data_IF_283391978080
#
_entry.id   IF_283391978080
#
_cell.length_a   1.000
_cell.length_b   1.000
_cell.length_c   1.000
_cell.angle_alpha   90.00
_cell.angle_beta   90.00
_cell.angle_gamma   90.00
#
_symmetry.space_group_name_H-M   'P 1'
#
loop_
_entity.id
_entity.type
_entity.pdbx_description
1 polymer ?
#
# COMPACT_ATOMS: atom_id res chain seq x y z
N UNK A 1 -30.48 -19.46 -21.91
CA UNK A 1 -29.02 -19.94 -22.11
C UNK A 1 -27.89 -19.50 -20.86
N UNK A 2 -27.78 -20.65 -20.07
CA UNK A 2 -26.98 -20.34 -18.85
C UNK A 2 -25.44 -20.50 -18.83
N UNK A 3 -24.51 -19.59 -18.64
CA UNK A 3 -22.99 -20.01 -19.14
C UNK A 3 -22.33 -20.19 -17.16
N UNK A 4 -21.82 -21.06 -17.27
CA UNK A 4 -21.05 -21.17 -16.05
C UNK A 4 -20.19 -20.49 -14.98
N UNK A 5 -20.14 -20.51 -14.35
CA UNK A 5 -19.32 -19.96 -12.87
C UNK A 5 -17.92 -20.53 -12.83
N UNK A 6 -16.97 -19.75 -13.65
CA UNK A 6 -15.15 -20.25 -13.56
C UNK A 6 -14.63 -20.58 -12.46
N UNK A 7 -14.77 -21.86 -11.25
CA UNK A 7 -14.21 -22.05 -10.22
C UNK A 7 -12.69 -22.03 -10.48
N UNK A 8 -12.50 -20.63 -10.16
CA UNK A 8 -10.39 -20.79 -10.11
C UNK A 8 -10.37 -21.62 -8.53
N UNK A 9 -9.48 -22.15 -8.04
CA UNK A 9 -9.17 -23.15 -7.24
C UNK A 9 -8.12 -21.71 -6.44
N UNK A 10 -8.67 -21.22 -5.53
CA UNK A 10 -7.71 -20.00 -4.70
C UNK A 10 -6.02 -21.00 -4.20
N UNK A 11 -4.97 -20.73 -4.66
CA UNK A 11 -4.15 -21.19 -3.97
C UNK A 11 -3.50 -20.63 -2.70
N UNK A 12 -3.41 -21.16 -1.66
CA UNK A 12 -3.08 -20.64 -0.53
C UNK A 12 -1.37 -21.06 -0.63
N UNK A 13 -1.09 -19.53 -1.46
CA UNK A 13 0.46 -19.25 -0.85
C UNK A 13 0.49 -19.10 0.63
N UNK A 14 1.02 -19.74 1.27
CA UNK A 14 1.31 -19.47 2.61
C UNK A 14 2.46 -18.02 2.96
N UNK A 15 1.26 -17.54 4.05
CA UNK A 15 0.76 -16.29 4.79
C UNK A 15 2.52 -15.80 5.45
N UNK A 16 2.79 -15.04 4.39
CA UNK A 16 3.99 -14.67 5.15
C UNK A 16 3.63 -13.37 5.87
N UNK A 17 3.43 -13.54 7.13
CA UNK A 17 3.07 -12.44 8.24
C UNK A 17 3.97 -11.14 8.57
N UNK A 18 3.67 -10.63 7.98
CA UNK A 18 3.94 -9.07 8.13
C UNK A 18 4.61 -8.63 9.81
N UNK A 19 6.08 -8.65 10.01
CA UNK A 19 6.56 -7.98 11.08
C UNK A 19 5.60 -6.95 10.87
N UNK A 20 4.74 -6.56 11.60
CA UNK A 20 4.43 -5.05 12.29
C UNK A 20 4.36 -5.31 13.38
N UNK A 21 6.00 -5.15 13.57
CA UNK A 21 6.40 -4.71 15.15
C UNK A 21 6.39 -3.11 14.89
N UNK A 22 5.93 -2.69 15.91
CA UNK A 22 5.56 -1.07 15.91
C UNK A 22 7.16 -0.34 16.51
N UNK A 23 7.64 -1.57 17.30
CA UNK A 23 9.07 -0.89 17.52
C UNK A 23 9.79 -0.83 16.23
N UNK A 24 9.78 -2.06 15.58
CA UNK A 24 10.39 -1.97 14.32
C UNK A 24 10.17 -0.86 13.75
N UNK A 25 9.27 -0.47 13.19
CA UNK A 25 8.10 0.62 12.59
C UNK A 25 8.59 2.00 12.93
N UNK A 26 8.65 2.26 14.39
CA UNK A 26 9.02 3.35 14.76
C UNK A 26 10.56 3.67 14.65
N UNK A 27 11.39 2.47 14.74
CA UNK A 27 12.99 3.18 14.24
C UNK A 27 12.79 3.08 13.17
N UNK A 28 12.53 2.38 11.74
CA UNK A 28 12.46 2.85 10.33
C UNK A 28 11.89 3.84 10.36
N UNK A 29 10.79 4.63 11.14
CA UNK A 29 10.42 5.89 10.69
C UNK A 29 11.63 6.88 11.02
N UNK A 30 12.23 6.63 12.38
CA UNK A 30 13.34 7.93 12.87
C UNK A 30 14.86 8.10 12.06
N UNK A 31 15.06 6.55 11.51
CA UNK A 31 16.57 6.61 10.74
C UNK A 31 16.69 6.29 9.41
N UNK A 32 15.41 5.93 8.41
CA UNK A 32 15.25 5.97 6.55
C UNK A 32 15.45 7.59 6.68
N UNK A 33 15.25 7.80 5.58
CA UNK A 33 15.35 8.93 4.33
C UNK A 33 13.96 9.06 4.54
N UNK A 34 13.20 10.19 3.75
CA UNK A 34 11.77 10.51 3.29
C UNK A 34 11.61 9.27 1.86
N UNK A 35 12.01 8.88 1.56
CA UNK A 35 12.42 8.80 0.05
C UNK A 35 12.97 7.20 0.34
N UNK A 36 13.26 6.59 1.15
CA UNK A 36 13.50 5.27 1.76
C UNK A 36 12.28 4.68 2.25
N UNK A 37 11.76 5.51 3.07
CA UNK A 37 10.48 5.24 3.83
C UNK A 37 9.42 5.28 3.19
N UNK A 38 9.34 6.20 1.93
CA UNK A 38 8.25 6.29 1.06
C UNK A 38 8.20 5.13 -0.16
N UNK A 39 9.83 4.37 -0.54
CA UNK A 39 10.04 3.15 -1.46
C UNK A 39 9.40 2.39 -0.23
N UNK A 40 9.67 2.14 1.44
CA UNK A 40 9.31 0.75 1.85
C UNK A 40 7.94 0.43 2.10
N UNK A 41 6.82 1.92 2.63
CA UNK A 41 5.73 2.09 2.66
C UNK A 41 5.08 1.69 1.15
N UNK A 42 5.04 2.19 -0.25
CA UNK A 42 5.26 1.16 -1.55
C UNK A 42 4.62 0.15 -1.48
N UNK A 43 6.30 -0.99 -1.32
CA UNK A 43 6.47 -2.06 -1.03
C UNK A 43 5.52 -2.85 -0.55
N UNK A 44 5.22 -2.23 0.62
CA UNK A 44 3.90 -2.73 1.66
C UNK A 44 2.83 -2.48 1.43
N UNK A 45 2.29 -1.75 0.52
CA UNK A 45 1.01 -1.64 -0.37
C UNK A 45 1.11 -2.28 -1.45
N UNK A 46 2.18 -2.52 -2.23
CA UNK A 46 2.16 -3.36 -3.22
C UNK A 46 1.93 -4.94 -2.75
N UNK A 47 2.67 -5.48 -1.85
CA UNK A 47 1.97 -6.78 -1.20
C UNK A 47 1.00 -6.90 -0.46
N UNK A 48 0.01 -6.07 -0.10
CA UNK A 48 -1.11 -5.82 0.39
C UNK A 48 -2.04 -6.02 -0.81
N UNK A 49 -2.13 -5.11 -1.66
CA UNK A 49 -2.95 -4.95 -2.93
C UNK A 49 -2.85 -6.53 -3.94
N UNK A 50 -1.61 -7.33 -3.48
CA UNK A 50 -1.40 -8.61 -4.44
C UNK A 50 -2.21 -9.76 -3.35
N UNK A 51 -2.36 -9.71 -2.18
CA UNK A 51 -3.29 -10.02 -1.60
C UNK A 51 -4.95 -10.15 -2.25
N UNK A 52 -5.33 -9.30 -2.46
CA UNK A 52 -6.51 -9.10 -3.20
C UNK A 52 -6.68 -9.55 -4.64
N UNK A 53 -5.81 -9.18 -5.22
CA UNK A 53 -5.17 -9.78 -6.68
C UNK A 53 -3.74 -9.56 -7.10
N UNK A 54 -3.18 -10.74 -7.55
CA UNK A 54 -1.84 -10.86 -7.68
C UNK A 54 -1.20 -9.39 -9.04
N UNK A 55 -2.57 -9.50 -9.85
CA UNK A 55 -2.14 -8.20 -10.88
C UNK A 55 -1.91 -6.82 -10.66
N UNK A 56 -2.13 -6.41 -9.48
CA UNK A 56 -1.68 -4.94 -8.49
C UNK A 56 -0.32 -4.95 -8.83
N UNK A 57 -0.53 -3.55 -9.10
CA UNK A 57 1.14 -3.19 -9.12
C UNK A 57 1.16 -1.56 -8.53
N UNK A 58 2.53 -1.07 -7.82
CA UNK A 58 2.68 -0.23 -6.98
C UNK A 58 4.14 0.58 -7.87
N UNK A 59 4.22 1.52 -8.64
CA UNK A 59 5.15 2.35 -9.37
C UNK A 59 5.51 3.59 -8.75
N UNK A 60 6.31 3.74 -7.74
CA UNK A 60 6.98 4.91 -7.35
C UNK A 60 8.13 5.60 -8.32
N UNK A 61 7.70 6.70 -9.19
CA UNK A 61 8.43 7.57 -9.75
C UNK A 61 8.79 9.03 -9.06
N UNK A 62 10.30 9.40 -9.41
CA UNK A 62 10.44 11.11 -8.76
C UNK A 62 10.63 11.62 -10.16
N UNK A 63 9.87 12.92 -9.99
CA UNK A 63 9.65 13.67 -11.13
C UNK A 63 10.05 15.23 -10.45
N UNK A 64 9.45 16.15 -10.75
CA UNK A 64 9.01 17.52 -9.46
C UNK A 64 9.11 16.96 -7.75
N UNK A 65 7.68 16.06 -8.18
CA UNK A 65 7.02 15.39 -6.90
C UNK A 65 7.71 14.26 -7.16
N UNK A 66 6.95 13.20 -6.09
CA UNK A 66 7.38 11.87 -6.03
C UNK A 66 5.65 11.53 -6.66
N UNK A 67 5.60 10.78 -7.78
CA UNK A 67 4.26 10.40 -8.38
C UNK A 67 3.89 8.75 -7.72
N UNK A 68 3.33 8.42 -7.04
CA UNK A 68 2.73 7.20 -6.28
C UNK A 68 1.78 6.55 -6.73
N UNK A 69 1.87 5.66 -8.12
CA UNK A 69 1.02 5.09 -9.10
C UNK A 69 0.62 3.74 -8.81
N UNK A 70 -0.97 3.44 -8.27
CA UNK A 70 -1.57 1.87 -8.30
C UNK A 70 -1.86 1.76 -9.99
N UNK A 71 -1.75 0.47 -10.05
CA UNK A 71 -2.20 0.10 -11.34
C UNK A 71 -3.10 -1.02 -11.01
N UNK A 72 -4.46 -1.57 -11.24
CA UNK A 72 -4.79 -2.74 -10.91
C UNK A 72 -6.32 -2.63 -11.41
N UNK A 73 -6.43 -3.71 -12.28
CA UNK A 73 -8.60 -3.96 -12.34
C UNK A 73 -9.11 -3.03 -13.56
N UNK A 74 -8.11 -3.06 -14.37
CA UNK A 74 -8.25 -1.64 -15.41
C UNK A 74 -8.45 -0.37 -15.00
N UNK A 75 -8.05 -0.06 -14.03
CA UNK A 75 -7.74 1.28 -13.18
C UNK A 75 -6.68 1.73 -13.20
N UNK A 76 -6.28 3.09 -13.05
CA UNK A 76 -5.28 3.61 -12.54
C UNK A 76 -5.30 4.38 -11.17
N UNK A 77 -4.63 4.68 -9.89
CA UNK A 77 -4.96 5.45 -8.84
C UNK A 77 -3.59 6.21 -8.32
N UNK A 78 -3.74 7.83 -8.25
CA UNK A 78 -2.43 8.23 -8.20
C UNK A 78 -2.35 9.16 -7.43
N UNK A 79 -1.00 9.59 -6.42
CA UNK A 79 -0.96 10.39 -5.91
C UNK A 79 0.39 11.32 -6.06
N UNK A 80 0.49 12.32 -5.96
CA UNK A 80 1.64 13.12 -5.56
C UNK A 80 1.72 13.75 -4.18
N UNK A 81 2.97 13.44 -4.02
CA UNK A 81 4.11 13.48 -2.63
C UNK A 81 4.97 14.43 -3.16
N UNK A 82 5.52 16.00 -2.39
CA UNK A 82 6.51 16.55 -2.46
C UNK A 82 7.53 15.80 -1.11
N UNK A 83 8.96 15.83 -1.08
CA UNK A 83 9.63 15.91 -0.16
C UNK A 83 8.93 15.88 1.11
N UNK A 84 8.73 16.87 1.02
CA UNK A 84 8.59 17.85 2.51
C UNK A 84 6.98 17.15 3.05
N UNK A 85 6.55 17.15 2.44
CA UNK A 85 4.94 15.98 2.95
C UNK A 85 5.22 14.97 3.73
N UNK A 86 6.11 13.69 2.86
CA UNK A 86 6.73 12.57 2.96
C UNK A 86 7.39 12.75 4.27
N UNK A 87 8.61 13.54 4.88
CA UNK A 87 9.21 14.08 5.96
C UNK A 87 8.19 14.67 7.49
N UNK A 88 7.05 15.17 6.88
CA UNK A 88 5.85 15.44 7.46
C UNK A 88 5.62 14.61 8.30
N UNK A 89 4.76 13.11 7.50
CA UNK A 89 3.98 12.19 7.82
C UNK A 89 4.75 11.47 8.27
N UNK A 90 6.08 11.36 7.81
CA UNK A 90 6.92 10.04 8.80
C UNK A 90 7.15 10.61 10.00
N UNK A 91 7.46 11.97 10.33
CA UNK A 91 7.50 12.38 11.83
C UNK A 91 6.32 12.81 12.41
N UNK A 92 5.04 12.98 11.90
CA UNK A 92 3.97 12.39 12.63
C UNK A 92 3.24 11.37 13.38
N UNK A 93 3.52 10.18 12.72
CA UNK A 93 3.64 9.00 13.26
C UNK A 93 4.21 8.05 12.17
N UNK A 94 4.73 6.24 12.48
CA UNK A 94 5.29 5.30 11.58
C UNK A 94 4.39 5.04 11.04
N UNK A 95 3.02 5.59 11.11
CA UNK A 95 1.81 4.90 10.42
C UNK A 95 1.38 5.88 9.58
N UNK A 96 1.30 7.28 9.81
CA UNK A 96 0.25 8.56 9.16
C UNK A 96 0.72 8.37 7.58
N UNK A 97 2.02 8.34 6.96
CA UNK A 97 1.94 8.45 5.25
C UNK A 97 1.71 7.03 4.82
N UNK A 98 0.71 6.18 5.42
CA UNK A 98 -0.20 4.93 5.03
C UNK A 98 -1.38 5.44 5.19
N UNK A 99 -1.57 6.18 6.07
CA UNK A 99 -2.84 6.41 6.51
C UNK A 99 -3.45 7.40 5.22
N UNK A 100 -2.11 8.19 4.83
CA UNK A 100 -2.45 9.48 3.81
C UNK A 100 -2.83 8.50 2.46
N UNK A 101 -1.51 7.41 1.98
CA UNK A 101 -1.61 6.92 0.79
C UNK A 101 -3.23 6.17 0.76
N UNK A 102 -3.58 4.92 2.06
CA UNK A 102 -4.79 4.58 1.47
C UNK A 102 -5.82 5.51 1.47
N UNK A 103 -6.09 6.08 2.27
CA UNK A 103 -7.18 7.23 2.63
C UNK A 103 -7.34 7.49 0.50
N UNK A 104 -6.33 8.58 -0.03
CA UNK A 104 -6.34 8.94 -0.96
C UNK A 104 -6.61 8.07 -2.40
N UNK A 105 -5.73 6.57 -2.35
CA UNK A 105 -6.58 5.50 -3.00
C UNK A 105 -7.76 5.24 -3.20
N UNK A 106 -8.59 5.06 -1.76
CA UNK A 106 -10.01 4.79 -1.53
C UNK A 106 -10.74 5.44 -1.49
N UNK A 107 -10.44 7.47 -1.77
CA UNK A 107 -11.09 8.60 -1.96
C UNK A 107 -11.13 8.40 -3.76
N UNK A 108 -10.46 7.50 -4.47
CA UNK A 108 -10.27 7.43 -6.13
C UNK A 108 -11.18 6.47 -6.31
N UNK A 109 -11.57 5.38 -5.50
CA UNK A 109 -12.21 4.58 -5.51
C UNK A 109 -12.00 2.98 -5.94
N UNK A 110 -10.73 2.99 -4.81
CA UNK A 110 -10.06 1.82 -4.58
C UNK A 110 -10.45 1.33 -3.81
N UNK A 111 -11.47 0.03 -4.13
CA UNK A 111 -11.84 -0.64 -2.80
C UNK A 111 -10.96 -1.38 -1.97
N UNK A 112 -11.28 -0.86 -0.74
CA UNK A 112 -10.18 -1.68 0.30
C UNK A 112 -11.22 -2.73 0.68
N UNK A 113 -10.66 -4.25 0.33
CA UNK A 113 -11.40 -5.56 1.21
C UNK A 113 -10.40 -6.04 2.84
N UNK A 114 -11.62 -5.25 3.55
CA UNK A 114 -11.57 -5.85 4.40
C UNK A 114 -12.03 -7.26 5.15
N UNK A 115 -10.81 -7.44 6.04
CA UNK A 115 -11.26 -9.23 6.90
C UNK A 115 -9.94 -10.17 6.31
N UNK A 116 -9.75 -10.15 4.77
CA UNK A 116 -8.50 -10.35 4.35
C UNK A 116 -7.09 -10.09 4.72
N UNK A 117 -6.36 -10.76 5.20
CA UNK A 117 -5.06 -10.24 5.75
C UNK A 117 -5.23 -8.96 6.92
N UNK A 118 -4.23 -9.02 7.82
CA UNK A 118 -3.99 -8.23 8.85
C UNK A 118 -3.44 -6.55 8.72
N UNK A 119 -3.18 -6.32 7.64
CA UNK A 119 -1.95 -5.02 7.62
C UNK A 119 -3.30 -3.29 7.36
N UNK A 120 -4.13 -3.78 6.71
CA UNK A 120 -5.03 -2.65 6.64
C UNK A 120 -5.88 -2.50 8.03
N UNK A 121 -6.31 -3.34 9.20
CA UNK A 121 -6.74 -3.15 10.10
C UNK A 121 -5.39 -2.73 10.88
N UNK A 122 -4.14 -2.78 10.83
CA UNK A 122 -3.18 -2.14 11.66
C UNK A 122 -2.80 -0.76 11.30
N UNK A 123 -3.22 -0.35 10.26
CA UNK A 123 -2.54 0.98 9.76
C UNK A 123 -3.87 1.81 9.40
N UNK A 124 -4.76 1.44 9.23
CA UNK A 124 -6.11 2.21 9.28
C UNK A 124 -6.92 2.26 10.54
#
# INVERSE_FOLDING_TARGET
>A
MIRFLSNKKIKTKGIRMMNTNGLARGYMSKNKSGEDFLLHVGKCAERQLKEWDDRYEVNIMKLANYEFVVIGEEKYYHMQLTIEEIRLLQGKSPYALNQEIWTELENQGLAIVRGFGNYVERVL
#
